data_IF_393236043842
#
_entry.id   IF_393236043842
#
_cell.length_a   1.000
_cell.length_b   1.000
_cell.length_c   1.000
_cell.angle_alpha   90.00
_cell.angle_beta   90.00
_cell.angle_gamma   90.00
#
_symmetry.space_group_name_H-M   'P 1'
#
loop_
_entity.id
_entity.type
_entity.pdbx_description
1 polymer ?
#
# COMPACT_ATOMS: atom_id res chain seq x y z
N UNK A 1 11.81 -9.20 4.88
CA UNK A 1 10.23 -8.75 4.35
C UNK A 1 10.60 -7.20 3.48
N UNK A 2 10.19 -7.05 2.15
CA UNK A 2 10.51 -5.96 1.70
C UNK A 2 10.43 -4.75 1.99
N UNK A 3 11.15 -4.11 2.54
CA UNK A 3 10.80 -2.79 3.50
C UNK A 3 9.81 -1.57 2.61
N UNK A 4 10.56 -1.87 1.60
CA UNK A 4 9.73 -0.67 0.86
C UNK A 4 8.21 -0.85 0.31
N UNK A 5 7.74 -2.14 0.64
CA UNK A 5 6.34 -2.55 0.16
C UNK A 5 5.38 -2.26 1.31
N UNK A 6 6.31 -2.59 2.62
CA UNK A 6 5.79 -2.11 4.22
C UNK A 6 5.40 -0.45 3.62
N UNK A 7 6.18 0.33 3.82
CA UNK A 7 5.97 1.93 3.22
C UNK A 7 4.71 1.89 2.73
N UNK A 8 4.53 1.48 0.94
CA UNK A 8 3.32 1.14 0.48
C UNK A 8 2.53 1.13 0.93
N UNK A 9 2.22 -0.02 1.25
CA UNK A 9 1.05 -0.66 2.20
C UNK A 9 0.79 0.36 3.04
N UNK A 10 1.39 1.31 4.51
CA UNK A 10 1.16 1.77 5.62
C UNK A 10 0.45 3.10 4.65
N UNK A 11 0.92 3.79 3.21
CA UNK A 11 0.55 4.63 2.98
C UNK A 11 -0.67 4.58 2.12
N UNK A 12 -1.13 3.04 1.82
CA UNK A 12 -2.26 2.80 0.88
C UNK A 12 -3.46 2.63 2.41
N UNK A 13 -3.17 2.06 3.76
CA UNK A 13 -3.82 2.04 4.67
C UNK A 13 -4.46 3.06 5.19
N UNK A 14 -3.49 4.11 4.99
CA UNK A 14 -3.69 5.62 5.81
C UNK A 14 -3.93 5.99 4.68
N UNK A 15 -4.41 6.18 3.34
CA UNK A 15 -5.13 6.57 2.68
C UNK A 15 -7.01 6.23 2.38
N UNK A 16 -7.00 4.55 2.80
CA UNK A 16 -7.98 3.64 2.85
C UNK A 16 -9.00 4.59 4.10
N UNK A 17 -8.15 4.83 5.09
CA UNK A 17 -8.86 4.79 6.21
C UNK A 17 -9.37 5.98 6.53
N UNK A 18 -8.87 7.18 5.42
CA UNK A 18 -9.40 8.78 5.38
C UNK A 18 -10.35 8.93 3.98
N UNK A 19 -10.29 7.65 3.17
CA UNK A 19 -11.25 7.97 2.02
C UNK A 19 -11.58 6.35 1.49
N UNK A 20 -12.36 5.42 2.63
CA UNK A 20 -12.90 4.50 2.48
C UNK A 20 -13.60 4.35 1.69
N UNK A 21 -14.00 5.20 0.61
CA UNK A 21 -14.03 4.78 -1.02
C UNK A 21 -13.63 4.03 -2.14
N UNK A 22 -11.54 4.42 -1.49
CA UNK A 22 -10.95 3.97 -2.30
C UNK A 22 -10.20 2.65 -2.55
N UNK A 23 -10.51 2.35 -2.90
CA UNK A 23 -9.63 0.32 -3.72
C UNK A 23 -8.47 0.54 -4.04
N UNK A 24 -7.54 0.10 -3.74
CA UNK A 24 -6.20 -0.31 -3.64
C UNK A 24 -5.87 -1.43 -4.27
N UNK A 25 -5.08 -2.01 -5.39
CA UNK A 25 -4.31 -3.26 -5.74
C UNK A 25 -2.88 -2.45 -5.87
N UNK A 26 -2.09 -3.26 -5.50
CA UNK A 26 -0.21 -3.11 -5.27
C UNK A 26 0.25 -4.31 -6.04
N UNK A 27 1.30 -4.19 -7.13
CA UNK A 27 1.76 -5.47 -7.62
C UNK A 27 3.27 -4.54 -8.10
N UNK A 28 3.98 -5.40 -8.74
CA UNK A 28 5.09 -4.95 -9.72
C UNK A 28 4.76 -4.80 -11.02
N UNK A 29 5.43 -4.07 -11.86
CA UNK A 29 5.32 -3.72 -13.02
C UNK A 29 6.25 -4.87 -13.80
N UNK A 30 6.87 -4.56 -15.03
CA UNK A 30 7.38 -5.53 -16.03
C UNK A 30 8.91 -5.92 -15.37
N UNK A 31 9.24 -4.79 -14.49
CA UNK A 31 10.51 -5.10 -13.54
C UNK A 31 10.35 -5.28 -11.89
N UNK A 32 10.83 -5.50 -11.71
CA UNK A 32 11.32 -6.04 -10.12
C UNK A 32 10.90 -4.81 -9.14
N UNK A 33 11.80 -3.50 -9.67
CA UNK A 33 11.73 -2.12 -9.68
C UNK A 33 10.85 -1.18 -9.56
N UNK A 34 9.71 -1.61 -10.59
CA UNK A 34 8.82 -0.83 -10.26
C UNK A 34 7.49 -1.58 -9.85
N UNK A 35 6.82 -0.40 -8.82
CA UNK A 35 5.72 -0.85 -7.84
C UNK A 35 4.71 -0.22 -8.78
N UNK A 36 3.49 -1.14 -9.14
CA UNK A 36 2.37 -0.24 -9.64
C UNK A 36 1.45 -0.38 -8.45
N UNK A 37 0.30 0.55 -8.55
CA UNK A 37 -0.81 0.71 -7.52
C UNK A 37 -1.88 1.21 -8.51
N UNK A 38 -2.70 -0.04 -8.47
CA UNK A 38 -4.31 0.25 -9.10
C UNK A 38 -4.97 0.78 -8.09
N UNK A 39 -5.48 2.29 -8.18
CA UNK A 39 -6.57 2.86 -7.47
C UNK A 39 -8.20 2.74 -8.14
N UNK A 40 -8.53 2.61 -7.42
CA UNK A 40 -10.52 2.44 -7.91
C UNK A 40 -11.44 3.10 -6.64
N UNK A 41 -12.35 3.72 -6.81
CA UNK A 41 -12.93 4.14 -8.28
C UNK A 41 -12.17 5.46 -8.68
N UNK A 42 -11.95 5.97 -10.15
CA UNK A 42 -11.24 6.85 -10.36
C UNK A 42 -11.80 8.42 -10.85
N UNK A 43 -13.25 8.31 -9.90
CA UNK A 43 -14.11 9.57 -9.30
C UNK A 43 -13.08 10.24 -8.35
N UNK A 44 -12.46 9.39 -7.65
CA UNK A 44 -11.77 10.30 -6.41
C UNK A 44 -10.34 10.63 -6.48
N UNK A 45 -9.93 10.37 -7.74
CA UNK A 45 -8.81 11.36 -8.38
C UNK A 45 -9.60 12.74 -8.41
N UNK A 46 -10.65 13.14 -8.58
CA UNK A 46 -10.94 14.62 -8.46
C UNK A 46 -10.74 14.68 -7.03
N UNK A 47 -10.40 14.26 -6.08
CA UNK A 47 -9.83 15.11 -4.49
C UNK A 47 -8.68 15.29 -4.57
N UNK A 48 -8.85 16.28 -4.98
CA UNK A 48 -7.38 17.90 -4.70
C UNK A 48 -6.50 17.23 -3.14
N UNK A 49 -7.13 16.77 -2.63
CA UNK A 49 -5.97 16.51 -1.02
C UNK A 49 -5.58 14.95 -1.26
N UNK A 50 -6.47 14.31 -1.85
CA UNK A 50 -5.37 12.44 -2.23
C UNK A 50 -4.33 12.75 -3.02
N UNK A 51 -4.98 13.49 -4.16
CA UNK A 51 -3.70 14.07 -5.20
C UNK A 51 -2.61 14.63 -4.75
N UNK A 52 -2.72 15.64 -3.87
CA UNK A 52 -1.20 16.07 -3.35
C UNK A 52 -0.27 15.07 -2.40
N UNK A 53 -1.47 14.19 -1.26
CA UNK A 53 -1.03 13.22 -0.71
C UNK A 53 -0.46 12.12 -1.22
N UNK A 54 -0.79 11.50 -2.81
CA UNK A 54 -0.43 10.65 -3.68
C UNK A 54 1.20 10.77 -4.40
N UNK A 55 1.21 12.57 -4.69
CA UNK A 55 2.34 12.97 -5.20
C UNK A 55 3.30 12.85 -4.48
N UNK A 56 3.11 14.08 -2.64
CA UNK A 56 3.97 14.02 -2.28
C UNK A 56 4.60 12.49 -1.79
N UNK A 57 3.74 11.28 -1.34
CA UNK A 57 3.91 10.31 -1.11
C UNK A 57 5.30 9.61 -1.78
N UNK A 58 5.07 9.57 -3.35
CA UNK A 58 5.66 9.42 -4.71
C UNK A 58 7.33 9.74 -4.86
N UNK A 59 6.82 11.30 -4.69
CA UNK A 59 8.27 12.11 -4.50
C UNK A 59 9.24 11.51 -3.33
N UNK A 60 8.95 11.55 -2.27
CA UNK A 60 9.25 11.15 -0.99
C UNK A 60 10.02 9.91 -1.31
N UNK A 61 9.17 8.59 -1.96
CA UNK A 61 9.55 7.52 -1.80
C UNK A 61 10.67 7.12 -2.84
N UNK A 62 10.71 7.57 -4.02
CA UNK A 62 11.58 7.77 -5.14
C UNK A 62 13.10 8.30 -4.25
N UNK A 63 13.00 9.02 -3.92
CA UNK A 63 13.72 10.22 -3.22
C UNK A 63 14.53 9.21 -2.27
N UNK A 64 13.95 8.73 -1.24
CA UNK A 64 14.76 7.25 -0.89
C UNK A 64 14.93 6.20 -1.19
N UNK A 65 14.51 5.51 -2.49
CA UNK A 65 14.51 4.63 -3.47
C UNK A 65 15.18 4.91 -4.49
N UNK A 66 16.38 4.97 -5.13
CA UNK A 66 16.83 5.70 -6.08
C UNK A 66 16.91 4.65 -7.11
N UNK A 67 16.99 3.57 -7.30
CA UNK A 67 16.38 1.98 -8.14
C UNK A 67 15.53 1.72 -8.25
N UNK A 68 14.34 2.11 -7.23
CA UNK A 68 12.76 2.19 -7.58
C UNK A 68 11.77 2.87 -7.92
N UNK A 69 10.38 2.36 -8.18
CA UNK A 69 9.94 3.24 -8.92
C UNK A 69 8.47 3.13 -8.80
N UNK A 70 7.29 4.28 -8.40
CA UNK A 70 6.08 3.50 -8.14
C UNK A 70 5.39 4.26 -8.56
N UNK A 71 4.21 3.57 -9.56
CA UNK A 71 3.32 4.33 -10.53
C UNK A 71 1.88 4.33 -9.98
N UNK A 72 1.05 4.88 -9.48
CA UNK A 72 -0.24 4.87 -9.28
C UNK A 72 -1.34 4.69 -10.71
N UNK A 73 -1.97 4.06 -10.69
CA UNK A 73 -2.61 3.86 -12.11
C UNK A 73 -4.50 4.03 -11.80
N UNK A 74 -5.15 4.55 -12.43
CA UNK A 74 -6.57 4.52 -11.90
C UNK A 74 -7.30 3.03 -12.85
N UNK A 75 -8.83 2.64 -13.10
CA UNK A 75 -9.24 1.77 -13.23
C UNK A 75 -9.52 2.26 -14.63
N UNK A 76 -8.65 1.08 -15.78
CA UNK A 76 -8.89 1.09 -17.09
C UNK A 76 -8.03 1.60 -17.94
N UNK A 77 -6.93 1.65 -17.35
CA UNK A 77 -5.91 2.06 -17.84
C UNK A 77 -5.01 1.00 -18.27
N UNK A 78 -4.16 1.15 -19.78
CA UNK A 78 -3.02 -0.19 -20.08
C UNK A 78 -1.97 -0.91 -19.33
N UNK A 79 -1.98 -0.25 -18.23
CA UNK A 79 -1.05 -0.75 -16.92
C UNK A 79 -1.29 -1.74 -16.21
N UNK A 80 -2.11 -2.83 -16.27
CA UNK A 80 -2.85 -3.83 -15.47
C UNK A 80 -1.87 -4.50 -14.40
N UNK A 81 -1.90 -4.80 -13.11
CA UNK A 81 -0.99 -5.52 -12.32
C UNK A 81 -1.32 -6.99 -12.53
N UNK A 82 0.12 -6.97 -13.49
CA UNK A 82 -0.22 -8.43 -13.63
C UNK A 82 0.06 -9.94 -12.27
N UNK A 83 0.87 -9.12 -11.29
CA UNK A 83 1.06 -9.64 -10.45
C UNK A 83 0.64 -9.28 -9.07
N UNK A 84 -0.72 -9.36 -8.33
CA UNK A 84 -0.67 -9.21 -7.31
C UNK A 84 0.23 -9.14 -6.05
N UNK A 85 0.38 -8.21 -5.36
CA UNK A 85 1.04 -8.34 -4.04
C UNK A 85 0.35 -8.46 -2.74
N UNK A 86 -0.65 -7.37 -2.89
CA UNK A 86 -1.63 -7.22 -1.94
C UNK A 86 -2.74 -6.28 -2.35
N UNK A 87 -4.19 -6.59 -1.71
CA UNK A 87 -5.33 -5.55 -1.37
C UNK A 87 -5.75 -4.81 -0.30
N UNK A 88 -6.36 -3.88 -0.73
CA UNK A 88 -6.73 -2.59 -0.12
C UNK A 88 -8.28 -2.13 -0.34
N UNK A 89 -9.15 -2.46 0.88
CA UNK A 89 -10.45 -1.76 0.24
C UNK A 89 -11.35 -2.76 -0.11
N UNK A 90 -11.07 -3.85 -0.66
CA UNK A 90 -12.23 -5.11 -1.55
C UNK A 90 -12.55 -6.01 -0.28
N UNK A 91 -13.91 -5.72 -0.06
CA UNK A 91 -14.78 -6.57 1.10
C UNK A 91 -14.86 -8.27 0.24
N UNK A 92 -13.84 -8.82 0.72
CA UNK A 92 -13.59 -10.05 0.81
C UNK A 92 -12.36 -10.95 1.91
N UNK A 93 -12.75 -11.36 2.93
CA UNK A 93 -12.85 -11.68 4.06
C UNK A 93 -11.36 -13.03 3.76
N UNK A 94 -10.20 -11.89 3.77
CA UNK A 94 -8.47 -12.06 3.73
C UNK A 94 -7.58 -11.41 3.06
N UNK A 95 -6.46 -10.77 3.71
CA UNK A 95 -5.30 -10.87 2.88
C UNK A 95 -4.78 -12.20 2.31
N UNK A 96 -5.13 -12.38 0.34
CA UNK A 96 -4.59 -13.12 0.20
C UNK A 96 -3.08 -13.13 -0.33
N UNK A 97 -2.49 -13.69 0.90
CA UNK A 97 -0.88 -13.73 0.56
C UNK A 97 -0.96 -15.32 -0.12
N UNK A 98 -0.67 -14.74 -1.43
CA UNK A 98 0.18 -15.57 -2.49
C UNK A 98 1.40 -15.97 -1.98
N UNK A 99 2.25 -15.99 -1.10
CA UNK A 99 3.54 -16.69 -1.21
C UNK A 99 3.68 -18.24 -0.87
N UNK A 100 4.37 -19.08 -1.87
CA UNK A 100 4.72 -20.18 -1.88
C UNK A 100 5.14 -20.46 -0.57
N UNK A 101 4.72 -21.14 -0.09
CA UNK A 101 4.97 -22.30 1.51
C UNK A 101 3.94 -21.17 2.59
N UNK A 102 2.89 -21.77 3.21
CA UNK A 102 2.79 -21.88 4.59
C UNK A 102 1.90 -20.25 5.02
N UNK A 103 0.75 -20.39 5.26
CA UNK A 103 -0.51 -19.37 5.10
C UNK A 103 -0.44 -19.17 6.60
N UNK A 104 0.24 -18.01 6.75
CA UNK A 104 -0.43 -16.97 8.19
C UNK A 104 -1.12 -16.26 8.16
N UNK A 105 -2.43 -16.68 9.15
CA UNK A 105 -3.21 -16.01 10.00
C UNK A 105 -2.60 -15.02 10.60
N UNK A 106 -2.92 -14.12 10.43
CA UNK A 106 -2.71 -12.74 11.29
C UNK A 106 -3.69 -11.60 11.38
N UNK A 107 -4.53 -11.75 12.69
CA UNK A 107 -5.75 -10.96 12.19
C UNK A 107 -5.02 -9.26 12.28
N UNK A 108 -5.15 -8.41 11.52
CA UNK A 108 -4.70 -6.93 11.65
C UNK A 108 -4.86 -6.00 13.00
N UNK A 109 -5.84 -6.76 14.13
CA UNK A 109 -6.17 -6.06 15.18
C UNK A 109 -4.83 -6.47 15.74
N UNK A 110 -3.78 -7.10 15.96
CA UNK A 110 -2.70 -7.05 16.80
C UNK A 110 -1.47 -6.55 16.30
N UNK A 111 -1.20 -5.29 14.78
CA UNK A 111 -0.65 -5.26 14.61
C UNK A 111 -0.58 -3.72 14.49
N UNK A 112 -1.74 -3.32 15.07
CA UNK A 112 -2.09 -1.87 15.28
C UNK A 112 -1.57 -1.91 16.69
N UNK A 113 -1.81 -2.85 17.75
CA UNK A 113 -1.72 -2.87 19.29
C UNK A 113 0.11 -2.43 19.45
N UNK A 114 0.97 -3.12 18.49
CA UNK A 114 2.08 -3.06 18.85
C UNK A 114 2.75 -1.80 18.42
N UNK A 115 2.01 -0.84 17.89
CA UNK A 115 2.58 0.89 18.12
C UNK A 115 2.40 1.56 19.59
N UNK A 116 1.08 1.33 20.19
CA UNK A 116 0.65 2.10 21.56
C UNK A 116 1.94 1.34 22.76
N UNK A 117 2.78 0.42 22.57
CA UNK A 117 3.35 -0.39 23.60
C UNK A 117 5.19 0.03 23.40
N UNK A 118 5.37 0.66 22.98
CA UNK A 118 6.83 1.68 23.42
C UNK A 118 6.50 2.55 24.08
N UNK A 119 6.95 2.07 25.91
CA UNK A 119 6.74 2.41 26.84
C UNK A 119 7.91 3.02 26.86
N UNK A 120 8.73 4.20 26.95
CA UNK A 120 9.68 4.96 26.86
C UNK A 120 10.17 5.36 28.39
N UNK A 121 9.51 4.20 29.50
CA UNK A 121 9.78 4.67 30.93
C UNK A 121 11.24 3.84 31.40
N UNK A 122 11.88 5.20 31.83
CA UNK A 122 13.06 5.01 32.38
C UNK A 122 13.92 3.94 33.29
N UNK A 123 15.06 3.65 32.51
CA UNK A 123 16.55 2.84 33.82
C UNK A 123 17.31 3.66 32.95
N UNK A 124 18.07 4.16 34.27
CA UNK A 124 17.96 4.62 35.79
C UNK A 124 19.00 5.19 35.71
#
# INVERSE_FOLDING_TARGET
MDERLNEIRFFLIEMYNKYPALKFKCGYGSSDTTYIVEVEPLSEYNNEEYAKRELEFCNSFESRNVDHDIIFVSEGDICKIENVIFKIGYDDNRPLYESNRTTFNSELSTWIRHRDNINYSLAA
#
